data_IF_667216352908
#
_entry.id   IF_667216352908
#
_cell.length_a   1.000
_cell.length_b   1.000
_cell.length_c   1.000
_cell.angle_alpha   90.00
_cell.angle_beta   90.00
_cell.angle_gamma   90.00
#
_symmetry.space_group_name_H-M   'P 1'
#
loop_
_entity.id
_entity.type
_entity.pdbx_description
1 polymer ?
#
# COMPACT_ATOMS: atom_id res chain seq x y z
N UNK A 1 26.28 34.21 71.46
CA UNK A 1 26.79 33.42 70.41
C UNK A 1 25.87 32.77 69.88
N UNK A 2 25.53 34.06 68.25
CA UNK A 2 24.03 33.27 67.23
C UNK A 2 24.37 32.88 66.60
N UNK A 3 23.91 31.25 66.19
CA UNK A 3 23.80 30.03 65.29
C UNK A 3 23.24 30.64 63.88
N UNK A 4 23.60 30.44 62.78
CA UNK A 4 22.91 31.22 61.78
C UNK A 4 22.89 29.63 61.31
N UNK A 5 21.64 29.37 61.06
CA UNK A 5 21.40 28.15 60.24
C UNK A 5 21.00 28.27 58.52
N UNK A 6 21.52 28.10 58.03
CA UNK A 6 21.39 28.41 56.74
C UNK A 6 20.60 27.16 55.94
N UNK A 7 19.33 27.34 55.31
CA UNK A 7 18.50 26.46 54.97
C UNK A 7 18.95 25.95 53.34
N UNK A 8 19.71 24.94 52.66
CA UNK A 8 19.77 24.69 51.40
C UNK A 8 18.69 23.94 50.84
N UNK A 9 18.19 25.18 50.03
CA UNK A 9 16.83 24.68 49.20
C UNK A 9 17.05 23.88 48.01
N UNK A 10 17.24 22.75 47.94
CA UNK A 10 17.13 21.44 47.23
C UNK A 10 15.70 21.53 45.89
N UNK A 11 16.29 22.48 44.66
CA UNK A 11 15.51 22.42 43.73
C UNK A 11 15.63 21.26 42.96
N UNK A 12 14.31 20.00 42.76
CA UNK A 12 14.29 18.92 42.05
C UNK A 12 13.91 19.84 40.71
N UNK A 13 14.34 19.71 39.88
CA UNK A 13 14.13 19.62 38.47
C UNK A 13 13.60 18.55 38.09
N UNK A 14 12.04 18.24 38.47
CA UNK A 14 11.60 17.37 37.36
C UNK A 14 11.56 17.82 35.44
N UNK A 15 12.41 17.42 35.31
CA UNK A 15 12.50 17.06 33.87
C UNK A 15 10.78 15.83 33.19
N UNK A 16 9.83 16.95 33.07
CA UNK A 16 8.80 16.54 32.61
C UNK A 16 9.26 15.88 30.78
N UNK A 17 9.17 14.54 30.97
CA UNK A 17 9.37 13.79 29.65
C UNK A 17 8.08 15.00 28.50
N UNK A 18 8.69 15.69 27.70
CA UNK A 18 7.99 15.61 26.37
C UNK A 18 7.55 14.63 25.47
N UNK A 19 6.34 14.39 25.73
CA UNK A 19 5.67 13.23 24.64
C UNK A 19 5.91 14.02 23.55
N UNK A 20 7.06 14.01 22.69
CA UNK A 20 6.99 14.55 20.91
C UNK A 20 5.26 14.05 20.49
N UNK A 21 4.57 14.36 20.11
CA UNK A 21 3.30 13.72 18.84
C UNK A 21 4.15 13.18 18.23
N UNK A 22 3.22 11.55 17.91
CA UNK A 22 4.06 11.26 16.84
C UNK A 22 3.35 11.16 15.61
N UNK A 23 3.64 11.47 14.41
CA UNK A 23 3.04 12.06 13.26
C UNK A 23 3.22 10.54 12.56
N UNK A 24 2.05 10.48 11.55
CA UNK A 24 2.26 9.35 10.42
C UNK A 24 1.53 9.78 9.13
N UNK A 25 2.42 9.94 8.07
CA UNK A 25 1.96 10.42 6.72
C UNK A 25 1.62 8.82 5.88
N UNK A 26 0.13 8.92 5.86
CA UNK A 26 -0.05 7.72 5.11
C UNK A 26 -0.43 8.21 3.48
N UNK A 27 0.30 7.51 2.63
CA UNK A 27 0.03 7.80 1.03
C UNK A 27 -0.87 6.18 0.76
N UNK A 28 -1.54 6.86 -0.31
CA UNK A 28 -2.19 5.55 -0.97
C UNK A 28 -2.60 5.70 -2.58
N UNK A 29 -2.91 4.60 -2.66
CA UNK A 29 -3.61 4.48 -3.97
C UNK A 29 -4.24 3.02 -3.64
N UNK A 30 -5.13 3.15 -4.78
CA UNK A 30 -6.56 1.64 -5.20
C UNK A 30 -6.66 1.71 -6.48
N UNK A 31 -7.26 0.56 -6.99
CA UNK A 31 -8.02 0.62 -7.87
C UNK A 31 -7.28 1.34 -9.34
N UNK A 32 -6.12 0.96 -9.54
CA UNK A 32 -5.15 0.96 -10.85
C UNK A 32 -5.70 0.43 -11.71
N UNK A 33 -6.34 -0.71 -12.00
CA UNK A 33 -6.65 -1.58 -12.70
C UNK A 33 -6.06 -1.36 -14.41
N UNK A 34 -4.84 -1.65 -14.19
CA UNK A 34 -3.50 -2.15 -15.04
C UNK A 34 -3.20 -0.55 -16.35
N UNK A 35 -3.82 0.40 -15.66
CA UNK A 35 -3.45 1.80 -16.16
C UNK A 35 -2.03 2.02 -16.00
N UNK A 36 -0.94 1.49 -16.57
CA UNK A 36 0.00 1.49 -17.41
C UNK A 36 0.63 3.04 -17.70
N UNK A 37 -0.58 2.39 -19.19
CA UNK A 37 -0.16 4.08 -19.44
C UNK A 37 -1.21 5.05 -19.32
N UNK A 38 -0.88 5.87 -19.34
CA UNK A 38 -1.69 7.26 -19.45
C UNK A 38 -3.46 7.05 -20.62
N UNK A 39 -4.23 7.16 -20.08
CA UNK A 39 -5.85 7.43 -20.74
C UNK A 39 -6.19 8.81 -20.57
N UNK A 40 -7.17 8.52 -21.86
CA UNK A 40 -7.34 9.91 -22.21
C UNK A 40 -9.10 10.03 -21.46
N UNK A 41 -10.13 10.92 -21.72
CA UNK A 41 -11.38 11.26 -20.78
C UNK A 41 -12.47 10.08 -21.25
N UNK A 42 -11.81 9.24 -21.73
CA UNK A 42 -12.95 8.17 -22.63
C UNK A 42 -12.14 6.50 -22.53
N UNK A 43 -11.53 6.72 -21.11
CA UNK A 43 -10.71 5.83 -20.55
C UNK A 43 -10.07 4.64 -21.82
N UNK A 44 -9.31 5.54 -22.76
CA UNK A 44 -8.55 5.24 -24.10
C UNK A 44 -7.26 5.40 -23.76
N UNK A 45 -6.41 4.80 -24.10
CA UNK A 45 -4.83 5.01 -24.07
C UNK A 45 -4.39 6.59 -24.66
N UNK A 46 -3.72 7.10 -23.62
CA UNK A 46 -3.57 8.77 -24.60
C UNK A 46 -2.57 9.22 -25.45
N UNK A 47 -2.74 9.38 -26.89
CA UNK A 47 -1.88 9.63 -27.94
C UNK A 47 -0.91 11.07 -27.17
N UNK A 48 0.69 11.46 -28.12
CA UNK A 48 1.19 11.76 -28.10
C UNK A 48 0.78 13.69 -27.84
N UNK A 49 -0.49 13.73 -28.65
CA UNK A 49 -1.09 15.00 -28.88
C UNK A 49 -1.81 15.52 -27.43
N UNK A 50 -2.78 14.72 -27.10
CA UNK A 50 -3.43 14.57 -25.61
C UNK A 50 -2.74 15.19 -24.95
N UNK A 51 -1.04 14.22 -24.42
CA UNK A 51 -0.61 14.46 -23.85
C UNK A 51 0.54 15.71 -24.12
N UNK A 52 0.50 16.77 -25.22
CA UNK A 52 1.26 17.92 -25.28
C UNK A 52 -0.15 18.78 -24.84
N UNK A 53 -1.11 18.94 -24.72
CA UNK A 53 -2.12 19.14 -24.52
C UNK A 53 -2.47 19.32 -23.06
N UNK A 54 -2.25 18.17 -21.98
CA UNK A 54 -2.49 17.74 -21.14
C UNK A 54 -3.92 17.63 -20.48
N UNK A 55 -4.33 16.97 -21.56
CA UNK A 55 -5.73 16.57 -21.46
C UNK A 55 -5.28 14.52 -21.02
N UNK A 56 -4.29 13.99 -20.89
CA UNK A 56 -4.39 12.76 -20.23
C UNK A 56 -4.66 12.78 -18.66
N UNK A 57 -4.90 11.51 -18.29
CA UNK A 57 -4.84 11.06 -16.74
C UNK A 57 -3.87 9.82 -16.85
N UNK A 58 -3.91 9.63 -15.10
CA UNK A 58 -3.09 8.39 -14.71
C UNK A 58 -1.77 8.23 -15.42
N UNK A 59 -1.71 6.68 -15.51
CA UNK A 59 -0.37 5.88 -15.90
C UNK A 59 0.80 6.12 -14.86
N UNK A 60 0.91 4.65 -14.60
CA UNK A 60 2.05 4.07 -13.54
C UNK A 60 3.36 5.78 -13.18
N UNK A 61 3.68 6.00 -14.31
CA UNK A 61 4.83 6.94 -14.89
C UNK A 61 4.69 8.14 -13.49
N UNK A 62 3.21 8.53 -13.62
CA UNK A 62 2.46 10.01 -13.08
C UNK A 62 2.60 9.68 -11.52
N UNK A 63 1.88 8.06 -11.45
CA UNK A 63 1.35 7.95 -9.93
C UNK A 63 2.97 7.85 -9.15
N UNK A 64 4.14 7.52 -10.00
CA UNK A 64 5.51 7.46 -9.18
C UNK A 64 6.25 8.55 -8.93
N UNK A 65 6.09 9.38 -10.26
CA UNK A 65 6.27 10.60 -9.88
C UNK A 65 6.12 11.41 -9.08
N UNK A 66 4.33 11.52 -8.80
CA UNK A 66 4.01 12.29 -7.26
C UNK A 66 4.12 11.51 -5.88
N UNK A 67 4.38 10.16 -6.19
CA UNK A 67 5.03 8.97 -4.57
C UNK A 67 6.37 10.13 -4.54
N UNK A 68 7.14 9.95 -5.62
CA UNK A 68 8.38 10.31 -5.06
C UNK A 68 8.95 12.06 -5.25
N UNK A 69 7.71 12.96 -5.15
CA UNK A 69 7.27 14.33 -5.08
C UNK A 69 7.28 14.31 -3.37
N UNK A 70 6.01 13.27 -3.27
CA UNK A 70 5.34 13.36 -1.21
C UNK A 70 6.45 12.87 -0.75
N UNK A 71 7.62 11.71 -1.04
CA UNK A 71 8.19 11.44 -0.31
C UNK A 71 9.78 12.65 0.40
N UNK A 72 9.89 13.06 -1.37
CA UNK A 72 10.93 14.13 -0.81
C UNK A 72 10.52 15.15 -0.04
N UNK A 73 9.03 15.66 -0.46
CA UNK A 73 8.39 16.54 0.79
C UNK A 73 8.37 16.23 2.27
N UNK A 74 8.51 14.85 2.18
CA UNK A 74 8.15 14.39 3.35
C UNK A 74 9.59 13.67 4.00
N UNK A 75 10.54 13.71 3.61
CA UNK A 75 12.15 13.51 3.59
C UNK A 75 12.17 13.87 5.16
N UNK A 76 12.74 12.75 6.07
CA UNK A 76 12.98 12.53 7.20
C UNK A 76 11.68 12.82 8.00
N UNK A 77 10.31 12.23 7.55
CA UNK A 77 9.07 11.99 8.19
C UNK A 77 8.92 10.82 8.35
N UNK A 78 7.67 10.10 9.21
CA UNK A 78 7.33 8.88 9.08
C UNK A 78 6.15 8.68 7.96
N UNK A 79 6.45 8.13 7.00
CA UNK A 79 6.07 7.54 5.64
C UNK A 79 5.23 6.27 5.73
N UNK A 80 4.18 6.08 4.87
CA UNK A 80 4.07 4.57 4.49
C UNK A 80 3.16 5.02 2.88
N UNK A 81 3.60 3.99 2.42
CA UNK A 81 2.92 3.88 1.27
C UNK A 81 2.09 2.77 1.14
N UNK A 82 0.97 2.81 1.25
CA UNK A 82 -0.19 1.33 1.06
C UNK A 82 -1.51 1.78 -0.19
N UNK A 83 -1.34 0.17 -0.86
CA UNK A 83 -2.11 0.27 -1.73
C UNK A 83 -3.50 -1.09 -1.08
N UNK A 84 -4.45 -0.08 -1.83
CA UNK A 84 -5.75 -0.86 -1.42
C UNK A 84 -6.66 -2.07 -2.21
N UNK A 85 -5.52 -2.39 -3.22
CA UNK A 85 -5.93 -3.30 -3.73
C UNK A 85 -6.97 -2.56 -5.22
N UNK A 86 -6.92 -4.11 -6.06
CA UNK A 86 -7.25 -3.99 -7.59
C UNK A 86 -6.27 -3.42 -8.56
N UNK A 87 -5.05 -3.53 -9.04
CA UNK A 87 -3.59 -3.26 -9.60
C UNK A 87 -3.95 -4.03 -10.09
N UNK A 88 -5.17 -5.12 -10.67
CA UNK A 88 -5.52 -5.86 -11.67
C UNK A 88 -6.28 -5.51 -12.51
N UNK A 89 -6.54 -6.29 -14.01
CA UNK A 89 -7.58 -6.20 -14.66
C UNK A 89 -7.88 -4.46 -15.23
N UNK A 90 -8.35 -4.58 -16.56
CA UNK A 90 -8.69 -2.67 -17.22
C UNK A 90 -7.68 -2.31 -18.71
N UNK A 91 -6.65 -3.63 -18.90
CA UNK A 91 -6.30 -2.98 -19.98
C UNK A 91 -5.27 -4.28 -20.53
N UNK A 92 -4.80 -3.91 -22.01
CA UNK A 92 -4.03 -5.19 -22.44
C UNK A 92 -2.99 -5.34 -21.53
N UNK A 93 -2.45 -5.05 -20.99
CA UNK A 93 -1.31 -5.09 -20.03
C UNK A 93 -1.78 -6.37 -19.37
N UNK A 94 -2.82 -6.14 -18.55
CA UNK A 94 -3.12 -7.35 -17.57
C UNK A 94 -3.64 -8.73 -18.65
N UNK A 95 -3.84 -8.41 -19.71
CA UNK A 95 -4.46 -9.39 -20.58
C UNK A 95 -3.10 -10.06 -21.31
N UNK A 96 -2.16 -9.51 -21.12
CA UNK A 96 -0.69 -10.03 -21.95
C UNK A 96 0.25 -10.72 -20.94
N UNK A 97 0.37 -9.67 -19.95
CA UNK A 97 1.13 -9.76 -18.51
C UNK A 97 0.66 -10.52 -17.34
N UNK A 98 -0.83 -10.84 -16.89
CA UNK A 98 -1.10 -11.27 -16.38
C UNK A 98 -0.93 -10.90 -14.63
N UNK A 99 -0.81 -9.71 -14.42
CA UNK A 99 -0.32 -9.07 -13.27
C UNK A 99 1.41 -8.76 -13.29
N UNK A 100 2.07 -9.27 -13.59
CA UNK A 100 3.83 -9.17 -14.05
C UNK A 100 3.96 -7.79 -14.03
N UNK A 101 3.03 -7.33 -15.33
CA UNK A 101 3.62 -6.14 -15.20
C UNK A 101 3.26 -4.96 -14.30
N UNK A 102 2.31 -5.27 -14.02
CA UNK A 102 1.86 -4.68 -12.20
C UNK A 102 2.55 -4.99 -11.37
N UNK A 103 2.83 -5.93 -10.91
CA UNK A 103 4.02 -6.58 -10.24
C UNK A 103 5.56 -5.70 -9.98
N UNK A 104 5.84 -5.48 -11.74
CA UNK A 104 6.89 -4.42 -12.05
C UNK A 104 7.25 -3.08 -11.58
N UNK A 105 6.13 -2.56 -11.56
CA UNK A 105 5.44 -1.22 -11.62
C UNK A 105 5.26 -0.69 -10.28
N UNK A 106 4.69 -1.78 -9.08
CA UNK A 106 4.69 -2.07 -7.84
C UNK A 106 6.07 -1.63 -7.37
N UNK A 107 6.83 -3.02 -7.41
CA UNK A 107 7.91 -2.70 -6.97
C UNK A 107 8.86 -1.01 -7.34
N UNK A 108 8.82 -0.69 -8.36
CA UNK A 108 9.50 0.30 -8.72
C UNK A 108 8.69 1.80 -7.86
N UNK A 109 7.53 2.14 -7.56
CA UNK A 109 7.10 2.50 -6.88
C UNK A 109 7.26 2.47 -5.38
N UNK A 110 7.33 1.18 -4.97
CA UNK A 110 8.17 0.74 -3.47
C UNK A 110 6.79 0.98 -2.33
N UNK A 111 5.91 0.23 -2.78
CA UNK A 111 4.60 0.28 -2.03
C UNK A 111 5.19 -0.63 -0.60
N UNK A 112 4.96 -0.15 0.65
CA UNK A 112 4.87 -0.97 1.86
C UNK A 112 4.28 -2.03 2.31
N UNK A 113 2.91 -1.88 1.64
CA UNK A 113 2.08 -2.92 1.96
C UNK A 113 0.29 -3.12 0.84
N UNK A 114 0.01 -3.91 0.40
CA UNK A 114 -0.84 -4.04 -0.26
C UNK A 114 -2.11 -4.57 0.04
N UNK A 115 -3.52 -4.28 -0.20
CA UNK A 115 -4.43 -5.53 0.62
C UNK A 115 -4.88 -6.04 -0.98
N UNK A 116 -5.13 -7.19 -0.77
CA UNK A 116 -6.29 -7.94 -1.66
C UNK A 116 -7.42 -6.85 -2.17
N UNK A 117 -7.24 -6.89 -3.35
CA UNK A 117 -9.14 -6.78 -4.12
C UNK A 117 -9.67 -7.67 -4.72
N UNK A 118 -10.82 -7.50 -5.17
CA UNK A 118 -11.40 -8.59 -5.61
C UNK A 118 -11.36 -9.26 -7.40
N UNK A 119 -10.34 -8.25 -8.07
CA UNK A 119 -9.75 -8.12 -9.25
C UNK A 119 -8.76 -9.02 -9.11
N UNK A 120 -7.42 -9.11 -8.04
CA UNK A 120 -6.83 -10.44 -8.08
C UNK A 120 -6.90 -11.58 -8.00
N UNK A 121 -8.35 -11.81 -8.12
CA UNK A 121 -8.93 -13.08 -8.35
C UNK A 121 -9.57 -13.13 -9.95
N UNK A 122 -9.67 -12.40 -10.59
CA UNK A 122 -10.02 -12.87 -11.84
C UNK A 122 -9.23 -14.03 -12.96
N UNK A 123 -8.57 -14.37 -12.55
CA UNK A 123 -7.28 -15.34 -13.21
C UNK A 123 -7.36 -17.06 -11.83
N UNK A 124 -8.67 -16.72 -11.04
CA UNK A 124 -8.50 -17.72 -9.77
C UNK A 124 -6.89 -17.21 -8.85
N UNK A 125 -6.96 -18.50 -8.36
CA UNK A 125 -5.87 -18.03 -6.82
C UNK A 125 -4.26 -17.81 -7.39
N UNK A 126 -4.40 -18.77 -8.65
CA UNK A 126 -3.31 -18.74 -9.40
C UNK A 126 -2.31 -17.77 -9.94
N UNK A 127 -3.47 -16.51 -10.14
CA UNK A 127 -3.09 -15.24 -10.62
C UNK A 127 -2.88 -14.03 -9.60
N UNK A 128 -3.08 -14.78 -8.29
CA UNK A 128 -3.03 -13.81 -7.31
C UNK A 128 -1.48 -14.39 -6.60
N UNK A 129 -1.24 -16.00 -6.71
CA UNK A 129 -0.01 -16.58 -6.48
C UNK A 129 1.29 -16.07 -7.30
N UNK A 130 1.19 -16.00 -8.25
CA UNK A 130 1.93 -15.64 -9.63
C UNK A 130 2.58 -14.08 -8.94
N UNK A 131 1.60 -13.13 -8.60
CA UNK A 131 1.75 -11.78 -8.48
C UNK A 131 2.70 -11.83 -6.98
N UNK A 132 1.84 -12.68 -6.30
CA UNK A 132 2.65 -11.98 -4.86
C UNK A 132 4.48 -12.91 -4.74
N UNK A 133 4.54 -13.71 -5.87
CA UNK A 133 5.99 -13.94 -6.08
C UNK A 133 6.30 -13.21 -6.56
N UNK A 134 6.37 -12.36 -7.16
CA UNK A 134 7.10 -10.98 -7.74
C UNK A 134 7.42 -9.77 -7.17
N UNK A 135 6.73 -9.44 -6.00
CA UNK A 135 6.45 -8.40 -5.61
C UNK A 135 7.13 -8.62 -3.63
N UNK A 136 7.99 -7.63 -3.53
CA UNK A 136 8.76 -8.23 -1.86
C UNK A 136 8.43 -6.94 -0.86
N UNK A 137 7.02 -6.64 -0.86
CA UNK A 137 6.20 -6.27 0.13
C UNK A 137 4.98 -7.20 0.59
N UNK A 138 4.68 -7.25 2.25
CA UNK A 138 3.56 -8.02 1.97
C UNK A 138 2.13 -7.65 1.67
N UNK A 139 1.41 -8.19 1.31
CA UNK A 139 -0.04 -9.10 0.71
C UNK A 139 -0.96 -8.74 1.42
N UNK A 140 -1.87 -8.30 2.14
CA UNK A 140 -2.80 -8.40 3.57
C UNK A 140 -4.22 -8.55 2.83
N UNK A 141 -4.75 -9.83 4.08
CA UNK A 141 -6.09 -9.54 3.80
C UNK A 141 -6.92 -10.44 5.47
N UNK A 142 -7.63 -9.87 5.71
CA UNK A 142 -8.11 -10.37 7.09
C UNK A 142 -9.44 -10.93 7.32
N UNK A 143 -9.81 -11.10 6.34
CA UNK A 143 -11.04 -11.73 6.36
C UNK A 143 -11.10 -12.96 5.48
N UNK A 144 -10.24 -13.10 4.45
CA UNK A 144 -9.96 -14.41 4.12
C UNK A 144 -10.04 -15.51 4.69
N UNK A 145 -10.13 -16.53 4.63
CA UNK A 145 -9.86 -18.23 4.93
C UNK A 145 -9.00 -18.72 3.71
N UNK A 146 -8.20 -19.15 3.94
CA UNK A 146 -7.38 -19.62 2.38
C UNK A 146 -6.66 -21.28 2.82
N UNK A 147 -7.29 -21.55 4.05
CA UNK A 147 -6.96 -23.24 4.48
C UNK A 147 -7.28 -24.39 3.27
N UNK A 148 -8.55 -23.79 2.18
CA UNK A 148 -8.63 -24.40 1.95
C UNK A 148 -7.87 -24.51 0.57
N UNK A 149 -7.04 -23.18 -0.30
CA UNK A 149 -6.07 -23.41 -1.27
C UNK A 149 -4.94 -23.47 -0.88
N UNK A 150 -4.12 -24.31 -1.69
CA UNK A 150 -2.72 -24.88 -1.27
C UNK A 150 -2.06 -23.58 -1.91
N UNK A 151 -2.38 -22.51 -2.88
CA UNK A 151 -1.27 -22.04 -3.90
C UNK A 151 -1.63 -20.14 -3.03
N UNK A 152 -2.47 -20.32 -2.16
CA UNK A 152 -1.80 -19.04 -1.48
C UNK A 152 -1.82 -18.65 0.09
N UNK A 153 -1.91 -20.24 0.83
CA UNK A 153 -1.64 -20.59 2.05
C UNK A 153 -0.59 -20.24 2.52
N UNK A 154 -0.22 -19.56 3.88
CA UNK A 154 0.80 -18.59 4.18
C UNK A 154 1.17 -17.57 3.22
N UNK A 155 0.67 -17.08 2.04
CA UNK A 155 1.51 -15.74 0.99
C UNK A 155 0.88 -14.75 1.70
N UNK A 156 -0.80 -14.57 1.82
CA UNK A 156 -1.48 -14.04 2.27
C UNK A 156 -1.44 -13.35 3.73
N UNK A 157 -0.86 -12.51 4.24
CA UNK A 157 -1.23 -12.53 5.67
C UNK A 157 -2.30 -11.73 6.12
N UNK A 158 -2.77 -12.16 7.05
CA UNK A 158 -4.06 -11.53 8.06
C UNK A 158 -3.80 -10.03 8.19
N UNK A 159 -2.56 -9.69 8.68
CA UNK A 159 -2.30 -8.16 8.93
C UNK A 159 -1.09 -8.47 8.84
N UNK A 160 -0.21 -7.16 8.83
CA UNK A 160 1.27 -7.17 9.17
C UNK A 160 1.89 -5.41 10.39
N UNK A 161 2.47 -5.63 10.58
CA UNK A 161 2.90 -4.89 11.60
C UNK A 161 4.34 -4.34 11.25
N UNK A 162 4.36 -2.75 11.05
CA UNK A 162 5.73 -2.53 10.67
C UNK A 162 6.07 -1.98 11.68
N UNK A 163 7.50 -1.10 11.63
CA UNK A 163 8.03 -0.64 13.02
C UNK A 163 8.15 1.14 11.75
N UNK A 164 7.35 1.84 12.31
CA UNK A 164 8.13 3.54 11.43
C UNK A 164 8.38 4.66 12.71
N UNK A 165 9.25 5.23 12.64
CA UNK A 165 9.78 6.32 13.66
C UNK A 165 9.70 5.69 14.98
N UNK A 166 10.00 4.23 15.25
CA UNK A 166 9.99 3.74 16.70
C UNK A 166 9.10 3.25 16.76
N UNK A 167 7.78 3.32 16.46
CA UNK A 167 5.86 3.16 16.46
C UNK A 167 6.05 1.81 15.61
N UNK A 168 5.10 0.89 16.23
CA UNK A 168 4.49 -0.14 15.71
C UNK A 168 3.13 -0.21 15.30
N UNK A 169 2.84 -0.17 13.94
CA UNK A 169 2.28 0.55 13.03
C UNK A 169 1.78 -1.01 12.43
N UNK A 170 0.40 -1.56 13.14
CA UNK A 170 -0.60 -2.19 12.69
C UNK A 170 -1.42 -2.28 11.12
N UNK A 171 -1.64 -2.94 9.99
CA UNK A 171 -1.52 -2.88 8.75
C UNK A 171 -2.90 -3.92 8.83
N UNK A 172 -4.26 -3.80 8.84
CA UNK A 172 -5.19 -4.75 8.52
C UNK A 172 -6.63 -4.20 7.08
N UNK A 173 -6.55 -5.55 6.14
CA UNK A 173 -7.49 -4.79 5.35
C UNK A 173 -8.73 -5.69 5.17
N UNK A 174 -9.62 -5.52 4.09
CA UNK A 174 -10.74 -6.39 4.35
C UNK A 174 -11.84 -6.82 2.65
N UNK A 175 -11.47 -7.71 2.08
CA UNK A 175 -11.56 -7.86 1.04
C UNK A 175 -13.53 -7.92 0.98
N UNK A 176 -13.88 -7.05 -0.66
CA UNK A 176 -15.53 -7.25 -0.50
C UNK A 176 -16.10 -8.79 -0.32
N UNK A 177 -16.90 -8.76 0.22
CA UNK A 177 -17.66 -10.31 0.51
C UNK A 177 -18.38 -10.86 -0.91
N UNK A 178 -19.06 -9.81 -1.43
CA UNK A 178 -18.99 -10.24 -2.59
C UNK A 178 -18.02 -10.31 -3.86
N UNK A 179 -17.14 -10.44 -3.61
CA UNK A 179 -16.11 -11.04 -4.15
C UNK A 179 -16.38 -12.62 -4.99
N UNK A 180 -17.18 -13.65 -4.56
CA UNK A 180 -17.06 -14.66 -5.37
C UNK A 180 -18.40 -14.46 -6.64
N UNK A 181 -19.06 -13.58 -6.71
CA UNK A 181 -19.93 -12.96 -7.44
C UNK A 181 -19.22 -11.87 -8.40
N UNK A 182 -18.35 -11.39 -8.21
CA UNK A 182 -17.52 -10.27 -8.84
C UNK A 182 -16.49 -11.03 -9.69
N UNK A 183 -15.58 -11.93 -9.19
CA UNK A 183 -14.29 -12.30 -9.50
C UNK A 183 -14.18 -13.75 -9.61
N UNK A 184 -13.12 -14.88 -9.62
CA UNK A 184 -12.86 -16.16 -9.60
C UNK A 184 -12.18 -16.63 -8.51
N UNK A 185 -12.87 -16.29 -6.86
CA UNK A 185 -11.42 -16.78 -6.45
C UNK A 185 -11.29 -18.47 -6.01
N UNK A 186 -12.30 -19.16 -6.81
CA UNK A 186 -12.16 -20.53 -6.68
C UNK A 186 -13.09 -20.99 -4.79
N UNK A 187 -13.60 -22.59 -5.06
CA UNK A 187 -14.15 -22.72 -4.13
C UNK A 187 -13.17 -22.98 -2.40
N UNK A 188 -12.13 -22.70 -2.75
CA UNK A 188 -10.94 -23.24 -2.10
C UNK A 188 -10.66 -21.95 -0.97
N UNK A 189 -11.21 -20.28 -1.95
CA UNK A 189 -11.09 -19.49 -0.99
C UNK A 189 -12.62 -18.49 0.07
N UNK A 190 -12.56 -18.58 0.62
CA UNK A 190 -13.93 -18.09 1.79
C UNK A 190 -13.43 -17.21 2.34
#
# INVERSE_FOLDING_TARGET
MKRFLTATAALALTSGMASADYTLHILHTNDMHSRIESINKYDSTCNAEGEAEGSCFGGVARVKAAVDQKRAELEGQNVLLLDAGDPFQGSLFYSTFKGAAEAEFMEAIAYDVMAVGNHEFDDGPQGLADFIEKVSFPVVSGNLDLSGEALLDGKVENHVVLEVGGQKIGIVSALATDTVETSSPGEGVV
#
